data_IF_255637167807
#
_entry.id   IF_255637167807
#
_cell.length_a   1.000
_cell.length_b   1.000
_cell.length_c   1.000
_cell.angle_alpha   90.00
_cell.angle_beta   90.00
_cell.angle_gamma   90.00
#
_symmetry.space_group_name_H-M   'P 1'
#
loop_
_entity.id
_entity.type
_entity.pdbx_description
1 polymer ?
#
# COMPACT_ATOMS: atom_id res chain seq x y z
N UNK A 1 -23.52 -2.58 -18.26
CA UNK A 1 -23.85 -2.11 -16.62
C UNK A 1 -22.77 -3.18 -15.49
N UNK A 2 -22.68 -4.39 -15.91
CA UNK A 2 -21.98 -5.00 -14.81
C UNK A 2 -20.66 -4.55 -14.25
N UNK A 3 -20.16 -4.50 -15.86
CA UNK A 3 -18.42 -4.19 -15.73
C UNK A 3 -18.10 -3.01 -15.02
N UNK A 4 -19.05 -2.30 -14.70
CA UNK A 4 -18.71 -0.28 -14.71
C UNK A 4 -18.90 -0.76 -12.44
N UNK A 5 -19.87 -1.80 -12.38
CA UNK A 5 -20.28 -2.14 -10.76
C UNK A 5 -19.37 -3.02 -10.58
N UNK A 6 -18.57 -3.95 -10.72
CA UNK A 6 -17.06 -4.66 -10.53
C UNK A 6 -16.10 -3.57 -10.52
N UNK A 7 -15.60 -2.53 -11.59
CA UNK A 7 -14.60 -1.98 -11.27
C UNK A 7 -14.65 -0.97 -10.15
N UNK A 8 -15.88 -0.27 -9.63
CA UNK A 8 -16.75 0.47 -8.59
C UNK A 8 -15.74 -0.66 -6.90
N UNK A 9 -16.55 -1.68 -7.24
CA UNK A 9 -16.58 -2.58 -5.86
C UNK A 9 -14.96 -2.80 -5.70
N UNK A 10 -14.11 -2.94 -7.18
CA UNK A 10 -12.50 -3.46 -7.20
C UNK A 10 -11.77 -2.03 -6.39
N UNK A 11 -11.72 -1.01 -7.12
CA UNK A 11 -11.52 -0.46 -6.19
C UNK A 11 -11.99 0.71 -4.76
N UNK A 12 -13.38 0.30 -3.92
CA UNK A 12 -13.63 0.16 -2.97
C UNK A 12 -12.77 -1.09 -2.43
N UNK A 13 -12.79 -2.05 -2.58
CA UNK A 13 -11.96 -3.10 -2.10
C UNK A 13 -10.63 -2.98 -1.89
N UNK A 14 -9.91 -2.35 -2.92
CA UNK A 14 -8.22 -1.86 -2.77
C UNK A 14 -7.97 -0.75 -2.13
N UNK A 15 -9.08 0.58 -1.67
CA UNK A 15 -9.19 1.35 -1.07
C UNK A 15 -9.09 0.64 0.30
N UNK A 16 -10.12 -0.07 1.22
CA UNK A 16 -10.26 -0.41 2.20
C UNK A 16 -8.32 -1.43 3.11
N UNK A 17 -8.16 -2.33 1.20
CA UNK A 17 -6.80 -3.19 1.79
C UNK A 17 -5.60 -2.17 1.84
N UNK A 18 -5.76 -0.70 1.70
CA UNK A 18 -4.80 -0.12 1.49
C UNK A 18 -4.42 0.07 3.06
N UNK A 19 -5.69 0.86 2.94
CA UNK A 19 -6.18 1.38 4.68
C UNK A 19 -5.48 0.24 6.05
N UNK A 20 -5.68 -0.44 5.42
CA UNK A 20 -5.49 -2.16 6.61
C UNK A 20 -4.01 -2.43 6.31
N UNK A 21 -3.81 -2.23 5.21
CA UNK A 21 -1.81 -2.47 5.19
C UNK A 21 -1.25 -1.71 5.82
N UNK A 22 -1.77 -0.27 5.49
CA UNK A 22 -1.26 1.10 6.39
C UNK A 22 -0.89 0.70 7.57
N UNK A 23 -1.97 0.46 8.67
CA UNK A 23 -2.19 0.01 9.72
C UNK A 23 -1.66 -1.23 10.39
N UNK A 24 -1.82 -2.08 9.68
CA UNK A 24 -1.77 -3.57 10.15
C UNK A 24 0.27 -3.55 9.84
N UNK A 25 0.18 -3.26 9.24
CA UNK A 25 1.79 -3.68 8.59
C UNK A 25 3.00 -3.13 8.13
N UNK A 26 2.65 -1.15 7.44
CA UNK A 26 3.44 -0.53 7.52
C UNK A 26 3.97 0.39 8.90
N UNK A 27 2.95 0.78 9.62
CA UNK A 27 3.23 1.01 10.89
C UNK A 27 3.84 0.27 11.79
N UNK A 28 3.36 -0.61 12.17
CA UNK A 28 4.63 -1.84 13.20
C UNK A 28 5.51 -1.87 12.54
N UNK A 29 5.82 -2.06 11.11
CA UNK A 29 7.42 -2.02 10.47
C UNK A 29 7.97 -0.68 10.73
N UNK A 30 7.28 0.14 10.57
CA UNK A 30 7.75 1.67 11.19
C UNK A 30 8.26 1.63 12.33
N UNK A 31 7.62 1.29 13.94
CA UNK A 31 7.88 1.19 15.41
C UNK A 31 8.95 0.23 15.37
N UNK A 32 8.96 -0.61 14.67
CA UNK A 32 10.06 -2.27 15.01
C UNK A 32 11.76 -1.60 14.22
N UNK A 33 12.00 -0.56 13.30
CA UNK A 33 12.78 -0.02 13.18
C UNK A 33 13.19 0.83 13.93
N UNK A 34 12.49 2.02 14.34
CA UNK A 34 12.45 2.45 16.00
C UNK A 34 13.15 2.08 16.99
N UNK A 35 12.58 0.58 17.30
CA UNK A 35 12.51 0.14 18.43
C UNK A 35 14.27 -0.25 18.30
N UNK A 36 14.07 -0.97 17.16
CA UNK A 36 15.94 -1.65 16.64
C UNK A 36 16.77 -0.87 16.82
N UNK A 37 16.37 0.91 16.33
CA UNK A 37 17.39 2.01 16.18
C UNK A 37 17.75 2.26 17.72
N UNK A 38 16.40 2.37 19.06
CA UNK A 38 16.92 2.70 20.04
C UNK A 38 17.81 1.94 20.70
N UNK A 39 17.34 0.19 20.38
CA UNK A 39 17.91 -0.87 21.09
C UNK A 39 19.62 -0.80 20.60
N UNK A 40 19.84 -0.57 19.64
CA UNK A 40 21.09 -0.43 19.00
C UNK A 40 22.33 0.90 19.41
N UNK A 41 20.96 1.83 20.02
CA UNK A 41 21.95 2.99 20.55
C UNK A 41 22.20 2.68 22.33
N UNK A 42 21.35 1.92 22.81
CA UNK A 42 21.84 1.64 24.08
C UNK A 42 22.62 0.02 24.06
N UNK A 43 23.75 -0.29 23.31
CA UNK A 43 24.03 -1.59 22.97
C UNK A 43 23.50 -2.50 23.72
N UNK A 44 22.31 -2.42 23.41
CA UNK A 44 21.25 -4.25 23.66
C UNK A 44 21.07 -4.74 22.06
N UNK A 45 21.33 -4.53 21.23
CA UNK A 45 21.32 -4.88 20.00
C UNK A 45 22.17 -4.87 18.85
N UNK A 46 22.89 -5.24 17.90
CA UNK A 46 23.15 -5.26 16.98
C UNK A 46 22.85 -4.38 15.81
N UNK A 47 23.99 -3.83 14.86
CA UNK A 47 23.55 -3.29 14.00
C UNK A 47 22.90 -3.65 12.77
N UNK A 48 23.63 -4.77 12.82
CA UNK A 48 22.20 -5.68 11.71
C UNK A 48 21.10 -6.35 11.56
N UNK A 49 20.34 -5.90 13.49
CA UNK A 49 19.12 -5.78 13.40
C UNK A 49 18.28 -5.01 13.19
N UNK A 50 19.41 -3.28 12.94
CA UNK A 50 18.87 -2.26 12.60
C UNK A 50 18.20 -2.80 10.98
N UNK A 51 19.47 -2.98 10.62
CA UNK A 51 18.94 -3.23 8.83
C UNK A 51 18.06 -4.17 8.60
N UNK A 52 17.90 -5.39 9.21
CA UNK A 52 16.92 -6.51 9.04
C UNK A 52 15.30 -5.11 8.80
N UNK A 53 15.44 -4.39 10.12
CA UNK A 53 13.90 -3.98 10.54
C UNK A 53 13.99 -2.83 9.40
N UNK A 54 14.93 -2.15 9.45
CA UNK A 54 15.05 -0.93 7.93
C UNK A 54 14.42 -1.87 6.54
N UNK A 55 15.27 -3.31 6.23
CA UNK A 55 14.65 -3.69 5.16
C UNK A 55 13.13 -4.16 5.20
N UNK A 56 12.99 -4.55 5.84
CA UNK A 56 11.67 -5.12 6.20
C UNK A 56 10.57 -3.52 6.21
N UNK A 57 10.39 -2.22 6.72
CA UNK A 57 9.88 -1.21 6.58
C UNK A 57 9.86 -1.04 5.20
N UNK A 58 11.44 -1.04 4.06
CA UNK A 58 11.29 -0.96 2.94
C UNK A 58 10.32 -1.78 2.02
N UNK A 59 10.39 -2.86 2.26
CA UNK A 59 9.87 -3.91 1.82
C UNK A 59 8.13 -3.50 2.04
N UNK A 60 7.89 -3.18 2.97
CA UNK A 60 6.57 -2.63 3.99
C UNK A 60 5.43 -1.24 2.46
N UNK A 61 6.84 -0.47 2.53
CA UNK A 61 6.58 0.50 1.69
C UNK A 61 6.13 0.67 0.68
N UNK A 62 7.01 -0.68 0.13
CA UNK A 62 6.86 -0.91 -1.83
C UNK A 62 6.03 -1.58 -2.39
N UNK A 63 5.17 -2.16 -1.24
CA UNK A 63 3.83 -3.44 -1.22
C UNK A 63 2.78 -2.29 -1.16
N UNK A 64 3.12 -1.13 -0.38
CA UNK A 64 1.79 -0.31 -0.40
C UNK A 64 1.88 0.80 -1.65
N UNK A 65 2.77 0.80 -2.08
CA UNK A 65 3.59 2.19 -3.46
C UNK A 65 2.21 1.31 -4.44
N UNK A 66 2.53 0.25 -4.57
CA UNK A 66 2.33 -0.96 -5.53
C UNK A 66 0.34 -1.02 -5.62
N UNK A 67 -0.15 -1.38 -4.61
CA UNK A 67 -1.39 -1.10 -3.48
C UNK A 67 -1.86 0.16 -4.28
N UNK A 68 -1.26 1.43 -4.25
CA UNK A 68 -1.75 2.44 -4.55
C UNK A 68 -1.79 2.71 -6.05
N UNK A 69 -0.20 2.31 -6.27
CA UNK A 69 -0.78 2.69 -7.88
C UNK A 69 -2.01 1.52 -9.03
N UNK A 70 -2.22 0.41 -8.35
CA UNK A 70 -3.41 -0.65 -8.92
C UNK A 70 -4.95 0.25 -8.62
N UNK A 71 -4.89 0.70 -7.21
CA UNK A 71 -5.99 1.74 -6.95
C UNK A 71 -5.96 2.86 -8.46
N UNK A 72 -4.98 3.69 -8.56
CA UNK A 72 -4.85 4.69 -9.86
C UNK A 72 -5.06 4.11 -10.85
N UNK A 73 -4.96 3.28 -11.19
CA UNK A 73 -5.35 2.44 -12.48
C UNK A 73 -6.45 2.04 -12.87
N UNK A 74 -7.13 1.47 -11.82
CA UNK A 74 -8.71 0.88 -11.36
C UNK A 74 -9.31 2.27 -11.49
N UNK A 75 -9.28 3.43 -10.95
CA UNK A 75 -9.99 5.01 -11.21
C UNK A 75 -9.94 5.39 -12.87
N UNK A 76 -8.54 5.20 -13.21
CA UNK A 76 -8.32 5.64 -14.61
C UNK A 76 -9.36 5.02 -15.30
N UNK A 77 -9.64 3.47 -15.00
CA UNK A 77 -10.43 2.73 -15.99
C UNK A 77 -11.98 3.07 -15.54
N UNK A 78 -12.37 3.86 -14.73
CA UNK A 78 -13.66 4.16 -14.16
C UNK A 78 -13.80 5.47 -14.92
N UNK A 79 -12.71 6.46 -14.95
CA UNK A 79 -12.85 7.69 -15.66
C UNK A 79 -12.90 7.46 -17.32
N UNK A 80 -12.37 6.43 -17.97
CA UNK A 80 -12.48 6.42 -19.36
C UNK A 80 -13.22 5.85 -20.17
N UNK A 81 -14.09 4.71 -19.13
CA UNK A 81 -15.33 3.65 -19.43
C UNK A 81 -16.47 4.48 -20.41
N UNK A 82 -16.65 5.72 -19.60
CA UNK A 82 -17.75 6.70 -20.03
C UNK A 82 -17.94 7.19 -21.37
N UNK A 83 -16.38 7.68 -21.86
CA UNK A 83 -16.24 8.25 -22.68
C UNK A 83 -15.71 7.26 -23.86
N UNK A 84 -15.67 5.88 -23.65
CA UNK A 84 -16.05 4.98 -24.66
C UNK A 84 -17.16 4.53 -25.00
N UNK A 85 -18.35 4.87 -23.97
CA UNK A 85 -19.35 4.54 -24.34
C UNK A 85 -20.23 5.46 -24.88
N UNK A 86 -19.75 7.06 -24.84
CA UNK A 86 -20.41 8.25 -25.52
C UNK A 86 -20.13 8.51 -26.96
N UNK A 87 -19.51 7.48 -27.66
CA UNK A 87 -18.92 7.30 -28.88
C UNK A 87 -20.09 6.87 -29.87
N UNK A 88 -20.97 6.28 -29.50
CA UNK A 88 -22.09 5.98 -29.99
C UNK A 88 -23.11 7.25 -29.68
N UNK A 89 -23.06 8.08 -30.24
CA UNK A 89 -24.44 9.35 -30.16
C UNK A 89 -24.58 9.46 -31.82
#
# INVERSE_FOLDING_TARGET
>A
MADYRTLTSDAARLQQRIERYQGSVVTPARQRTSAALAAYRSNQLALTAVFEARHAEVEAQRKLLALQRDLVRTQAQLNLKPIAQGGAQ
#
